data_IF_697583143674
#
_entry.id   IF_697583143674
#
_cell.length_a   1.000
_cell.length_b   1.000
_cell.length_c   1.000
_cell.angle_alpha   90.00
_cell.angle_beta   90.00
_cell.angle_gamma   90.00
#
_symmetry.space_group_name_H-M   'P 1'
#
loop_
_entity.id
_entity.type
_entity.pdbx_description
1 polymer ?
#
# COMPACT_ATOMS: atom_id res chain seq x y z
N UNK A 1 4.74 -13.76 -18.82
CA UNK A 1 6.10 -13.19 -18.07
C UNK A 1 5.96 -12.38 -16.55
N UNK A 2 5.85 -11.20 -17.36
CA UNK A 2 5.56 -9.76 -15.96
C UNK A 2 4.97 -10.18 -14.82
N UNK A 3 3.57 -11.11 -15.01
CA UNK A 3 2.68 -11.10 -14.10
C UNK A 3 3.41 -12.84 -13.35
N UNK A 4 3.93 -13.61 -13.65
CA UNK A 4 5.04 -14.33 -12.93
C UNK A 4 6.05 -13.87 -12.25
N UNK A 5 6.82 -12.98 -12.72
CA UNK A 5 7.89 -12.45 -12.13
C UNK A 5 7.37 -11.77 -10.97
N UNK A 6 6.25 -10.95 -11.02
CA UNK A 6 5.71 -10.19 -9.81
C UNK A 6 5.29 -11.08 -8.74
N UNK A 7 5.36 -12.38 -8.66
CA UNK A 7 5.10 -12.66 -7.44
C UNK A 7 6.44 -14.03 -7.09
N UNK A 8 7.07 -14.22 -8.61
CA UNK A 8 8.32 -15.11 -7.96
C UNK A 8 9.22 -14.41 -7.70
N UNK A 9 9.72 -13.08 -8.45
CA UNK A 9 11.28 -12.21 -7.75
C UNK A 9 11.05 -11.73 -6.46
N UNK A 10 10.29 -11.32 -5.87
CA UNK A 10 10.04 -11.05 -4.91
C UNK A 10 10.19 -12.26 -3.59
N UNK A 11 9.51 -13.22 -3.35
CA UNK A 11 9.88 -14.37 -3.29
C UNK A 11 11.18 -15.20 -2.70
N UNK A 12 11.83 -14.91 -4.14
CA UNK A 12 13.40 -15.36 -4.48
C UNK A 12 14.47 -14.82 -3.76
N UNK A 13 14.10 -12.88 -4.01
CA UNK A 13 14.91 -12.00 -3.41
C UNK A 13 14.85 -12.14 -1.70
N UNK A 14 13.62 -12.57 -1.39
CA UNK A 14 14.14 -12.95 0.36
C UNK A 14 14.51 -14.44 0.35
N UNK A 15 14.22 -14.73 0.30
CA UNK A 15 14.88 -16.28 0.39
C UNK A 15 16.31 -16.48 0.21
N UNK A 16 16.78 -15.74 -0.93
CA UNK A 16 17.97 -15.50 -1.22
C UNK A 16 19.28 -14.43 -0.09
N UNK A 17 18.20 -13.75 1.06
CA UNK A 17 18.68 -13.26 1.57
C UNK A 17 18.39 -13.41 2.88
N UNK A 18 18.36 -15.04 3.02
CA UNK A 18 18.04 -15.67 4.47
C UNK A 18 16.21 -15.84 5.30
N UNK A 19 15.98 -14.82 4.89
CA UNK A 19 14.58 -15.04 5.20
C UNK A 19 13.51 -16.13 4.48
N UNK A 20 13.66 -17.09 5.54
CA UNK A 20 12.95 -18.67 4.62
C UNK A 20 11.24 -18.50 4.62
N UNK A 21 10.67 -17.26 4.99
CA UNK A 21 9.31 -16.96 5.36
C UNK A 21 8.78 -16.05 6.44
N UNK A 22 7.65 -15.67 6.24
CA UNK A 22 7.14 -14.89 7.33
C UNK A 22 7.43 -14.77 8.81
N UNK A 23 7.56 -16.19 8.97
CA UNK A 23 7.47 -16.30 10.98
C UNK A 23 9.23 -16.33 11.14
N UNK A 24 10.15 -16.12 10.01
CA UNK A 24 11.35 -16.03 10.23
C UNK A 24 12.08 -14.72 10.59
N UNK A 25 10.86 -14.12 9.63
CA UNK A 25 11.20 -12.30 9.55
C UNK A 25 10.50 -11.94 10.91
N UNK A 26 9.16 -12.31 11.47
CA UNK A 26 8.59 -11.62 12.65
C UNK A 26 9.51 -12.12 14.16
N UNK A 27 10.47 -13.39 13.84
CA UNK A 27 11.24 -13.65 14.96
C UNK A 27 12.19 -12.90 14.67
N UNK A 28 12.63 -12.34 14.16
CA UNK A 28 14.04 -11.39 13.49
C UNK A 28 13.57 -9.97 14.07
N UNK A 29 12.45 -9.35 13.75
CA UNK A 29 11.31 -8.19 14.25
C UNK A 29 11.60 -8.46 15.64
N UNK A 30 11.29 -9.11 16.58
CA UNK A 30 10.83 -9.31 17.76
C UNK A 30 12.38 -9.42 18.19
N UNK A 31 13.44 -10.00 17.91
CA UNK A 31 14.61 -10.12 18.28
C UNK A 31 15.33 -9.01 18.36
N UNK A 32 15.18 -8.30 17.61
CA UNK A 32 15.67 -6.70 16.70
C UNK A 32 15.01 -5.97 18.02
N UNK A 33 13.86 -5.90 18.01
CA UNK A 33 13.15 -4.59 19.40
C UNK A 33 13.75 -5.33 20.92
N UNK A 34 14.09 -6.98 20.93
CA UNK A 34 13.99 -7.08 22.49
C UNK A 34 15.41 -6.48 22.83
N UNK A 35 16.37 -6.60 21.61
CA UNK A 35 17.61 -6.12 21.71
C UNK A 35 18.18 -4.91 21.64
N UNK A 36 16.96 -3.88 21.55
CA UNK A 36 17.33 -2.27 20.78
C UNK A 36 17.75 -1.91 22.58
N UNK A 37 18.43 -0.64 22.41
CA UNK A 37 18.90 0.23 22.97
C UNK A 37 17.51 1.46 23.03
N UNK A 38 16.53 1.24 23.86
CA UNK A 38 15.47 2.07 23.58
C UNK A 38 15.78 3.67 23.84
N UNK A 39 16.40 4.15 24.62
CA UNK A 39 16.88 5.15 24.43
C UNK A 39 17.60 5.89 23.83
N UNK A 40 18.43 5.48 22.91
CA UNK A 40 19.61 5.17 21.38
C UNK A 40 18.54 5.19 20.60
N UNK A 41 19.08 5.49 19.21
CA UNK A 41 18.29 5.61 18.04
C UNK A 41 18.64 3.91 17.07
N UNK A 42 17.74 4.27 16.25
CA UNK A 42 17.77 2.91 15.79
C UNK A 42 19.06 2.65 14.73
N UNK A 43 19.39 3.52 14.28
CA UNK A 43 21.38 3.35 13.71
C UNK A 43 22.56 2.90 14.44
N UNK A 44 22.33 3.39 16.07
CA UNK A 44 22.61 2.67 16.91
C UNK A 44 22.34 1.10 17.68
N UNK A 45 21.53 0.46 17.12
CA UNK A 45 20.80 -0.67 17.77
C UNK A 45 20.86 -1.62 15.83
N UNK A 46 22.27 -2.34 16.30
CA UNK A 46 23.02 -3.02 15.08
C UNK A 46 22.07 -3.78 14.50
N UNK A 47 21.14 -4.98 14.76
CA UNK A 47 20.15 -5.66 14.14
C UNK A 47 18.88 -5.11 13.83
N UNK A 48 18.30 -4.05 14.52
CA UNK A 48 17.22 -3.30 13.96
C UNK A 48 17.38 -2.16 12.79
N UNK A 49 18.75 -1.61 13.12
CA UNK A 49 19.38 -0.63 11.87
C UNK A 49 19.03 -1.66 10.80
N UNK A 50 20.28 -2.96 10.78
CA UNK A 50 20.14 -3.93 9.15
C UNK A 50 18.66 -4.52 8.96
N UNK A 51 17.85 -5.02 9.93
CA UNK A 51 16.43 -5.51 9.65
C UNK A 51 15.77 -4.47 8.75
N UNK A 52 15.85 -2.80 9.35
CA UNK A 52 15.57 -1.58 8.95
C UNK A 52 15.73 -1.69 7.24
N UNK A 53 17.12 -1.65 7.50
CA UNK A 53 17.90 -1.41 6.03
C UNK A 53 17.23 -2.53 5.00
N UNK A 54 17.26 -3.56 5.23
CA UNK A 54 17.04 -5.23 4.66
C UNK A 54 15.67 -4.65 4.36
N UNK A 55 14.40 -4.17 4.68
CA UNK A 55 13.08 -4.74 4.72
C UNK A 55 12.59 -2.96 3.27
N UNK A 56 13.32 -1.80 3.67
CA UNK A 56 13.32 -1.11 2.95
C UNK A 56 13.24 -1.23 1.77
N UNK A 57 14.74 -2.11 1.29
CA UNK A 57 15.28 -2.74 0.08
C UNK A 57 14.11 -3.53 -0.33
N UNK A 58 13.68 -4.26 0.32
CA UNK A 58 12.79 -5.13 0.01
C UNK A 58 11.38 -4.78 -0.47
N UNK A 59 10.65 -3.47 0.03
CA UNK A 59 9.84 -2.81 -0.14
C UNK A 59 9.85 -2.17 -1.74
N UNK A 60 11.28 -1.47 -1.70
CA UNK A 60 11.62 -0.72 -2.95
C UNK A 60 11.73 -1.73 -4.08
N UNK A 61 12.02 -2.70 -4.19
CA UNK A 61 12.28 -3.96 -5.29
C UNK A 61 10.73 -4.06 -5.78
N UNK A 62 9.69 -4.79 -4.61
CA UNK A 62 8.38 -5.28 -4.72
C UNK A 62 7.53 -3.44 -5.53
N UNK A 63 7.84 -2.09 -5.33
CA UNK A 63 7.45 -1.66 -5.88
C UNK A 63 8.36 -1.00 -7.07
N UNK A 64 9.41 -1.16 -7.48
CA UNK A 64 9.88 -0.91 -9.22
C UNK A 64 9.22 -2.06 -10.12
N UNK A 65 8.95 -3.37 -9.23
CA UNK A 65 8.37 -4.14 -9.99
C UNK A 65 6.94 -4.21 -10.37
N UNK A 66 6.24 -3.94 -9.47
CA UNK A 66 4.84 -3.34 -9.17
C UNK A 66 4.80 -1.99 -10.39
N UNK A 67 5.79 -1.44 -10.77
CA UNK A 67 5.26 -0.14 -11.05
C UNK A 67 4.96 -0.49 -12.55
N UNK A 68 6.52 -1.32 -13.21
CA UNK A 68 6.27 -2.19 -14.50
C UNK A 68 5.22 -2.69 -14.72
N UNK A 69 4.64 -3.48 -13.98
CA UNK A 69 3.21 -4.24 -14.00
C UNK A 69 2.29 -2.93 -14.20
N UNK A 70 1.96 -1.71 -13.47
CA UNK A 70 1.31 -1.26 -13.81
C UNK A 70 0.98 -0.29 -15.23
N UNK A 71 2.68 -0.27 -15.63
CA UNK A 71 2.71 0.48 -16.67
C UNK A 71 1.99 -0.38 -18.23
N UNK A 72 2.40 -1.91 -17.99
CA UNK A 72 2.27 -2.70 -18.92
C UNK A 72 0.53 -3.11 -19.07
N UNK A 73 -0.36 -3.28 -17.58
CA UNK A 73 -1.38 -2.89 -17.75
C UNK A 73 -2.29 -1.94 -18.42
N UNK A 74 -1.63 -0.53 -17.86
CA UNK A 74 -2.46 0.94 -18.10
C UNK A 74 -2.42 0.43 -19.77
N UNK A 75 -1.18 0.46 -20.42
CA UNK A 75 -1.21 -0.10 -21.74
C UNK A 75 -2.10 -1.20 -22.48
N UNK A 76 -2.08 -2.28 -21.74
CA UNK A 76 -3.35 -3.58 -22.25
C UNK A 76 -4.60 -2.41 -22.06
N UNK A 77 -4.90 -2.02 -21.21
CA UNK A 77 -6.10 -1.53 -20.89
C UNK A 77 -6.55 -0.45 -22.12
N UNK A 78 -5.64 0.52 -21.97
CA UNK A 78 -6.17 1.14 -23.55
C UNK A 78 -6.36 0.92 -24.62
N UNK A 79 -5.84 -0.56 -24.66
CA UNK A 79 -5.52 -1.29 -26.47
C UNK A 79 -6.94 -2.03 -26.41
N UNK A 80 -7.34 -2.33 -25.23
CA UNK A 80 -8.83 -3.35 -24.96
C UNK A 80 -9.76 -2.38 -25.12
N UNK A 81 -9.58 -1.15 -24.69
CA UNK A 81 -10.39 -0.47 -24.31
C UNK A 81 -11.06 0.02 -26.13
N UNK A 82 -9.69 0.17 -26.73
CA UNK A 82 -9.80 0.79 -28.52
C UNK A 82 -10.44 -0.22 -29.47
N UNK A 83 -9.95 -1.83 -28.43
CA UNK A 83 -10.35 -3.02 -29.53
C UNK A 83 -12.24 -3.11 -29.35
N UNK A 84 -12.62 -2.78 -27.71
CA UNK A 84 -14.12 -3.07 -28.05
C UNK A 84 -14.66 -1.53 -28.37
N UNK A 85 -14.14 -0.56 -28.28
CA UNK A 85 -14.99 0.80 -28.89
C UNK A 85 -14.58 0.30 -30.41
N UNK A 86 -13.99 -0.49 -31.30
CA UNK A 86 -13.92 -0.72 -32.93
C UNK A 86 -14.70 -2.09 -32.88
N UNK A 87 -15.29 -2.85 -31.87
CA UNK A 87 -15.46 -3.93 -32.55
C UNK A 87 -16.81 -3.78 -32.57
N UNK A 88 -17.66 -4.79 -33.81
CA UNK A 88 -19.29 -4.85 -34.18
C UNK A 88 -19.83 -5.48 -33.02
N UNK A 89 -21.45 -5.32 -32.75
CA UNK A 89 -21.91 -6.23 -32.09
C UNK A 89 -22.08 -7.34 -32.07
N UNK A 90 -21.81 -8.14 -30.65
CA UNK A 90 -21.72 -9.31 -31.16
C UNK A 90 -20.91 -10.31 -30.15
N UNK A 91 -20.79 -11.78 -30.35
CA UNK A 91 -19.82 -12.57 -28.79
C UNK A 91 -18.91 -11.68 -28.64
N UNK A 92 -17.48 -11.79 -30.19
CA UNK A 92 -16.30 -11.02 -30.44
C UNK A 92 -16.48 -9.75 -29.31
N UNK A 93 -17.14 -8.98 -28.98
CA UNK A 93 -17.46 -7.56 -28.12
C UNK A 93 -17.26 -8.00 -27.04
N UNK A 94 -18.63 -8.93 -26.58
CA UNK A 94 -18.72 -9.27 -25.03
C UNK A 94 -17.47 -9.98 -24.59
N UNK A 95 -16.76 -10.61 -25.57
CA UNK A 95 -15.48 -11.39 -24.75
C UNK A 95 -14.33 -10.10 -24.99
N UNK A 96 -14.39 -9.44 -25.43
CA UNK A 96 -13.40 -8.30 -25.49
C UNK A 96 -13.57 -7.48 -24.03
N UNK A 97 -15.19 -7.35 -24.03
CA UNK A 97 -15.37 -6.41 -22.75
C UNK A 97 -15.19 -6.98 -21.45
N UNK A 98 -15.60 -8.66 -21.36
CA UNK A 98 -14.88 -9.60 -20.39
C UNK A 98 -13.43 -9.09 -19.86
N UNK A 99 -12.59 -9.43 -20.85
CA UNK A 99 -11.39 -9.06 -20.76
C UNK A 99 -10.11 -7.67 -20.44
N UNK A 100 -11.34 -6.39 -21.07
CA UNK A 100 -11.14 -5.52 -20.64
C UNK A 100 -11.49 -5.64 -19.01
N UNK A 101 -12.05 -5.72 -18.19
CA UNK A 101 -12.74 -5.90 -17.12
C UNK A 101 -11.81 -6.27 -15.90
N UNK A 102 -11.81 -7.47 -16.71
CA UNK A 102 -10.37 -8.43 -15.83
C UNK A 102 -9.08 -7.54 -16.14
N UNK A 103 -8.53 -6.74 -16.77
CA UNK A 103 -7.10 -6.45 -17.06
C UNK A 103 -7.38 -5.09 -15.84
N UNK A 104 -8.80 -4.55 -16.23
CA UNK A 104 -8.71 -3.25 -15.33
C UNK A 104 -9.15 -3.90 -14.06
N UNK A 105 -9.71 -5.02 -13.78
CA UNK A 105 -9.09 -5.10 -11.91
C UNK A 105 -7.94 -5.28 -11.42
N UNK A 106 -7.11 -6.33 -12.94
CA UNK A 106 -5.78 -6.62 -12.38
C UNK A 106 -4.88 -5.25 -12.70
N UNK A 107 -4.99 -4.47 -12.95
CA UNK A 107 -4.17 -2.94 -13.03
C UNK A 107 -4.74 -2.27 -11.54
N UNK A 108 -5.70 -2.42 -11.12
CA UNK A 108 -5.69 -1.46 -9.74
C UNK A 108 -5.26 -2.55 -8.43
N UNK A 109 -5.37 -3.82 -9.03
CA UNK A 109 -4.92 -4.23 -7.84
C UNK A 109 -3.24 -4.47 -7.54
N UNK A 110 -3.04 -4.15 -8.70
CA UNK A 110 -1.08 -4.20 -9.27
C UNK A 110 -1.02 -2.52 -8.59
N UNK A 111 -1.78 -1.81 -8.94
CA UNK A 111 -1.72 -0.55 -8.09
C UNK A 111 -1.62 -0.17 -6.81
N UNK A 112 -2.55 -1.01 -5.86
CA UNK A 112 -2.86 -1.28 -4.54
C UNK A 112 -1.16 -1.86 -3.87
N UNK A 113 -0.54 -3.13 -4.83
CA UNK A 113 0.57 -3.74 -3.99
C UNK A 113 1.41 -2.30 -4.77
N UNK A 114 1.60 -1.68 -5.24
CA UNK A 114 2.84 -0.17 -5.90
C UNK A 114 2.71 0.97 -4.50
N UNK A 115 1.35 0.84 -3.92
CA UNK A 115 1.06 1.61 -3.54
C UNK A 115 1.63 1.34 -1.62
N UNK A 116 1.12 0.40 -1.18
CA UNK A 116 1.35 -0.10 -0.18
C UNK A 116 2.86 -0.36 -0.02
N UNK A 117 4.07 -1.05 -1.24
CA UNK A 117 5.17 -0.98 -1.26
C UNK A 117 6.16 0.37 -0.94
N UNK A 118 5.44 1.07 -2.13
CA UNK A 118 6.09 2.73 -1.69
C UNK A 118 6.04 3.57 -0.58
N UNK A 119 4.97 3.32 0.07
CA UNK A 119 4.75 3.48 1.66
C UNK A 119 5.46 2.86 2.24
N UNK A 120 5.83 1.51 2.45
CA UNK A 120 6.47 0.28 3.24
C UNK A 120 8.31 0.98 3.01
N UNK A 121 8.39 1.50 1.82
CA UNK A 121 9.98 1.84 1.81
C UNK A 121 10.33 3.35 2.27
N UNK A 122 9.00 4.40 2.25
CA UNK A 122 9.16 5.59 3.12
C UNK A 122 8.98 5.37 4.42
N UNK A 123 8.19 4.70 5.07
CA UNK A 123 8.70 4.01 6.32
C UNK A 123 8.67 2.94 6.73
N UNK A 124 10.87 2.74 6.98
CA UNK A 124 10.30 1.09 6.97
C UNK A 124 10.68 0.94 8.45
N UNK A 125 10.99 1.74 9.11
CA UNK A 125 10.95 1.29 10.74
C UNK A 125 9.10 0.83 11.14
N UNK A 126 8.41 2.00 10.77
CA UNK A 126 7.02 1.58 10.87
C UNK A 126 6.52 0.44 10.45
N UNK A 127 7.04 -0.43 9.14
CA UNK A 127 6.58 -1.13 8.55
C UNK A 127 7.34 -2.72 9.32
N UNK A 128 8.34 -2.34 9.54
CA UNK A 128 8.95 -3.84 10.63
C UNK A 128 8.57 -3.56 11.71
N UNK A 129 7.58 -2.44 12.45
CA UNK A 129 7.04 -2.50 13.44
C UNK A 129 5.77 -3.21 13.30
N UNK A 130 5.14 -3.15 12.07
CA UNK A 130 3.51 -3.61 12.07
C UNK A 130 3.64 -5.13 11.74
N UNK A 131 4.84 -6.00 11.80
CA UNK A 131 5.51 -7.23 11.82
C UNK A 131 5.04 -7.67 13.28
N UNK A 132 4.91 -7.23 14.54
CA UNK A 132 5.14 -7.32 15.94
C UNK A 132 3.60 -7.86 16.16
N UNK A 133 3.18 -9.14 16.81
CA UNK A 133 1.87 -9.11 17.30
C UNK A 133 1.14 -8.29 17.80
N UNK A 134 -0.11 -8.02 17.70
CA UNK A 134 -0.88 -7.12 17.85
C UNK A 134 -0.90 -7.70 19.75
N UNK A 135 -1.38 -8.83 19.78
CA UNK A 135 -1.56 -9.60 21.46
C UNK A 135 -0.58 -9.72 22.14
N UNK A 136 0.56 -8.96 22.06
CA UNK A 136 1.42 -8.94 22.65
C UNK A 136 2.72 -10.60 22.97
N UNK A 137 3.61 -10.51 21.55
CA UNK A 137 4.54 -11.44 21.39
C UNK A 137 5.06 -12.29 23.12
N UNK A 138 5.93 -12.72 22.84
CA UNK A 138 7.04 -13.38 24.15
C UNK A 138 7.12 -12.39 25.36
N UNK A 139 7.48 -12.77 26.51
CA UNK A 139 7.21 -11.84 27.31
C UNK A 139 8.13 -10.78 27.58
N UNK A 140 9.36 -10.96 26.94
CA UNK A 140 10.74 -9.77 26.96
C UNK A 140 9.49 -9.09 26.07
N UNK A 141 9.44 -9.05 24.54
CA UNK A 141 8.96 -7.99 23.67
C UNK A 141 7.76 -7.34 24.36
N UNK A 142 6.53 -7.99 25.09
CA UNK A 142 5.69 -7.24 25.83
C UNK A 142 6.06 -6.25 27.30
N UNK A 143 7.20 -6.56 27.72
CA UNK A 143 7.69 -5.47 27.97
C UNK A 143 8.68 -4.54 27.37
N UNK A 144 9.14 -4.56 26.41
CA UNK A 144 9.50 -3.19 25.55
C UNK A 144 8.61 -2.75 24.70
N UNK A 145 7.53 -3.17 24.52
CA UNK A 145 6.54 -2.69 24.40
C UNK A 145 5.23 -2.08 24.89
N UNK A 146 6.16 -2.51 26.21
CA UNK A 146 4.71 -1.53 27.82
C UNK A 146 5.66 -0.36 28.05
N UNK A 147 6.52 -0.31 27.79
CA UNK A 147 8.08 0.66 27.83
C UNK A 147 8.00 1.83 26.85
N UNK A 148 7.67 1.42 25.65
CA UNK A 148 7.28 2.09 24.44
C UNK A 148 6.46 3.06 24.47
N UNK A 149 5.24 2.67 25.14
CA UNK A 149 3.68 3.15 25.30
C UNK A 149 3.70 4.50 26.58
N UNK A 150 4.38 4.66 27.47
CA UNK A 150 4.55 5.65 28.19
C UNK A 150 5.87 6.81 27.62
N UNK A 151 6.38 6.11 26.94
CA UNK A 151 7.11 7.40 26.67
C UNK A 151 6.61 8.11 25.25
N UNK A 152 5.61 7.34 24.33
CA UNK A 152 4.90 8.39 23.45
C UNK A 152 3.90 9.15 23.96
N UNK A 153 3.49 8.69 25.16
CA UNK A 153 2.71 9.34 25.93
C UNK A 153 2.83 10.56 26.95
N UNK A 154 3.98 10.09 27.37
CA UNK A 154 4.55 11.18 28.24
C UNK A 154 5.12 13.09 28.04
N UNK A 155 5.02 12.60 26.50
CA UNK A 155 6.21 13.60 26.12
C UNK A 155 5.38 14.54 25.13
N UNK A 156 5.43 15.51 24.62
CA UNK A 156 4.63 16.13 22.93
C UNK A 156 5.73 15.39 21.72
N UNK A 157 5.08 15.18 20.94
CA UNK A 157 5.43 14.36 19.34
C UNK A 157 6.70 14.98 18.93
N UNK A 158 7.07 16.04 19.24
CA UNK A 158 8.72 16.56 19.04
C UNK A 158 9.59 16.55 20.25
N UNK A 159 9.30 15.97 21.26
CA UNK A 159 10.13 15.87 22.48
C UNK A 159 10.54 14.15 22.52
N UNK A 160 9.51 13.58 22.41
CA UNK A 160 10.14 12.03 22.11
C UNK A 160 11.00 11.37 21.69
N UNK A 161 12.10 11.12 22.39
CA UNK A 161 13.74 11.16 21.96
C UNK A 161 14.15 8.79 21.57
N UNK A 162 14.85 8.51 21.43
CA UNK A 162 14.99 7.62 20.91
C UNK A 162 14.49 6.65 19.40
N UNK A 163 14.22 5.96 19.72
CA UNK A 163 14.00 4.80 19.00
C UNK A 163 12.09 5.15 19.16
N UNK A 164 11.83 5.34 20.06
CA UNK A 164 10.04 5.50 20.61
C UNK A 164 10.17 6.79 19.39
N UNK A 165 10.55 8.23 19.30
CA UNK A 165 10.66 9.12 18.66
C UNK A 165 10.65 8.42 17.21
N UNK A 166 11.81 8.15 16.72
CA UNK A 166 11.76 7.64 15.73
C UNK A 166 10.58 6.99 14.85
N UNK A 167 10.31 5.78 15.77
CA UNK A 167 9.15 5.13 15.39
C UNK A 167 7.72 5.54 15.15
N UNK A 168 7.72 6.60 16.07
CA UNK A 168 6.36 7.95 16.27
C UNK A 168 6.59 8.54 14.70
N UNK A 169 7.32 9.30 14.65
CA UNK A 169 8.17 9.94 13.15
C UNK A 169 7.84 8.99 11.77
N UNK A 170 8.81 7.61 12.02
CA UNK A 170 8.38 6.66 10.93
C UNK A 170 6.54 6.67 10.68
N UNK A 171 5.89 6.26 11.67
CA UNK A 171 4.43 5.80 11.77
C UNK A 171 3.57 7.30 11.18
N UNK A 172 3.78 8.58 11.23
CA UNK A 172 3.55 9.75 10.90
C UNK A 172 3.81 9.27 9.55
N UNK A 173 5.03 9.39 8.89
CA UNK A 173 5.04 9.40 7.51
C UNK A 173 4.47 8.13 6.79
N UNK A 174 4.55 6.89 7.51
CA UNK A 174 3.72 5.64 7.24
C UNK A 174 2.63 6.13 6.69
N UNK A 175 1.69 6.83 7.41
CA UNK A 175 0.15 7.33 7.23
C UNK A 175 -0.15 8.41 6.13
N UNK A 176 0.75 9.29 6.79
CA UNK A 176 0.76 10.11 5.43
C UNK A 176 1.02 9.88 4.54
N UNK A 177 2.17 9.56 3.76
CA UNK A 177 2.56 8.85 2.44
C UNK A 177 1.03 8.24 2.04
N UNK A 178 0.82 7.25 2.46
CA UNK A 178 -0.15 6.39 2.42
C UNK A 178 -1.77 7.29 1.77
N UNK A 179 -2.46 8.31 2.72
CA UNK A 179 -2.93 9.03 2.84
C UNK A 179 -2.85 9.84 1.53
N UNK A 180 -1.92 10.91 0.75
CA UNK A 180 -1.39 11.34 -0.19
C UNK A 180 -1.56 10.96 -1.56
N UNK A 181 -1.18 9.39 -1.65
CA UNK A 181 -0.92 8.71 -2.67
C UNK A 181 -2.39 8.15 -3.09
N UNK A 182 -3.36 7.38 -1.84
CA UNK A 182 -4.41 7.15 -1.79
C UNK A 182 -5.44 8.09 -2.68
N UNK A 183 -4.95 9.47 -2.15
CA UNK A 183 -5.98 10.32 -2.64
C UNK A 183 -5.80 10.88 -4.06
N UNK A 184 -4.31 10.60 -4.60
CA UNK A 184 -4.42 11.18 -5.86
C UNK A 184 -4.71 10.00 -6.56
N UNK A 185 -4.71 8.40 -6.58
CA UNK A 185 -5.49 7.90 -6.87
C UNK A 185 -6.88 7.85 -7.23
N UNK A 186 -7.49 7.96 -5.69
CA UNK A 186 -8.71 8.23 -5.70
C UNK A 186 -9.63 9.12 -6.93
N UNK A 187 -8.72 10.59 -6.56
CA UNK A 187 -9.69 11.69 -7.37
C UNK A 187 -8.92 11.30 -8.90
N UNK A 188 -8.41 11.13 -9.42
CA UNK A 188 -7.84 10.36 -11.13
C UNK A 188 -8.76 9.42 -11.49
N UNK A 189 -9.56 8.42 -10.35
CA UNK A 189 -10.38 7.37 -10.73
C UNK A 189 -11.72 8.16 -10.71
N UNK A 190 -11.76 8.33 -9.81
CA UNK A 190 -13.49 9.60 -9.58
C UNK A 190 -13.21 10.37 -10.81
N UNK A 191 -12.17 10.95 -11.07
CA UNK A 191 -12.48 11.70 -12.77
C UNK A 191 -12.84 11.12 -13.98
N UNK A 192 -12.01 9.90 -13.98
CA UNK A 192 -12.48 8.72 -15.04
C UNK A 192 -13.50 8.36 -14.88
N UNK A 193 -14.28 7.89 -13.80
CA UNK A 193 -15.71 7.21 -13.77
C UNK A 193 -16.70 8.59 -14.48
N UNK A 194 -16.58 9.40 -14.00
CA UNK A 194 -17.02 10.88 -13.83
C UNK A 194 -17.22 11.30 -15.53
N UNK A 195 -16.17 11.16 -15.98
CA UNK A 195 -15.84 11.38 -17.38
C UNK A 195 -16.46 10.34 -18.39
N UNK A 196 -16.39 9.25 -18.12
CA UNK A 196 -17.27 8.48 -18.57
C UNK A 196 -18.65 8.32 -18.53
N UNK A 197 -19.19 8.23 -17.44
CA UNK A 197 -20.52 8.62 -16.83
C UNK A 197 -21.01 9.98 -18.14
N UNK A 198 -20.27 11.29 -17.71
CA UNK A 198 -20.78 12.28 -18.37
C UNK A 198 -20.43 11.99 -20.26
N UNK A 199 -19.85 11.32 -20.47
CA UNK A 199 -19.71 11.46 -22.41
C UNK A 199 -20.98 10.18 -22.73
N UNK A 200 -21.30 9.44 -21.70
CA UNK A 200 -22.62 8.50 -22.14
C UNK A 200 -23.99 9.37 -22.25
N UNK A 201 -23.90 10.24 -21.12
CA UNK A 201 -24.86 11.23 -21.44
C UNK A 201 -25.11 12.55 -22.24
N UNK A 202 -23.91 13.12 -22.73
CA UNK A 202 -23.76 13.98 -23.84
C UNK A 202 -24.06 12.95 -25.11
N UNK A 203 -23.99 11.66 -25.32
CA UNK A 203 -23.72 11.08 -26.85
C UNK A 203 -25.29 10.53 -26.63
N UNK A 204 -26.33 10.05 -25.51
CA UNK A 204 -27.58 10.53 -25.51
C UNK A 204 -27.70 11.79 -25.98
N UNK A 205 -27.96 12.71 -25.28
CA UNK A 205 -28.36 14.16 -25.95
C UNK A 205 -28.19 14.03 -27.70
N UNK A 206 -27.29 13.59 -28.12
CA UNK A 206 -26.87 13.73 -29.79
C UNK A 206 -26.77 12.73 -30.34
N UNK A 207 -27.75 11.96 -30.58
CA UNK A 207 -27.80 10.63 -30.81
C UNK A 207 -26.73 9.55 -31.54
N UNK A 208 -25.80 9.79 -31.12
CA UNK A 208 -24.42 9.18 -31.51
C UNK A 208 -24.31 7.65 -30.77
N UNK A 209 -23.38 6.99 -31.24
CA UNK A 209 -23.12 5.63 -30.59
C UNK A 209 -22.78 5.23 -29.92
N UNK A 210 -23.16 4.80 -28.91
CA UNK A 210 -22.79 4.16 -27.58
C UNK A 210 -21.55 3.63 -26.83
N UNK A 211 -20.64 4.73 -26.38
CA UNK A 211 -19.55 3.80 -25.99
C UNK A 211 -19.47 2.46 -25.05
N UNK A 212 -19.35 1.49 -25.35
CA UNK A 212 -19.09 0.24 -25.04
C UNK A 212 -18.84 -0.10 -23.69
N UNK A 213 -17.54 0.46 -23.30
CA UNK A 213 -17.12 0.31 -21.85
C UNK A 213 -16.87 1.17 -20.78
N UNK A 214 -18.17 2.02 -21.40
CA UNK A 214 -18.97 3.20 -20.30
C UNK A 214 -19.16 2.73 -18.97
N UNK A 215 -19.88 1.93 -19.01
CA UNK A 215 -20.61 0.57 -17.56
C UNK A 215 -19.61 0.01 -17.09
N UNK A 216 -18.84 -0.58 -17.52
CA UNK A 216 -17.59 -0.98 -16.68
C UNK A 216 -16.04 0.24 -16.20
N UNK A 217 -16.08 1.01 -17.10
CA UNK A 217 -15.42 1.97 -16.49
C UNK A 217 -15.90 2.76 -15.28
N UNK A 218 -17.45 3.42 -15.61
CA UNK A 218 -17.72 3.87 -14.60
C UNK A 218 -17.80 3.08 -13.27
N UNK A 219 -18.14 1.82 -13.29
CA UNK A 219 -18.68 0.60 -12.12
C UNK A 219 -16.97 0.38 -11.34
N UNK A 220 -16.02 0.12 -12.45
CA UNK A 220 -14.82 -0.27 -11.49
C UNK A 220 -13.84 0.78 -11.12
N UNK A 221 -13.33 2.11 -11.73
CA UNK A 221 -12.55 3.34 -11.32
C UNK A 221 -14.06 3.94 -10.26
N UNK A 222 -15.21 4.10 -10.34
CA UNK A 222 -15.74 4.92 -9.46
C UNK A 222 -15.53 4.06 -8.09
N UNK A 223 -16.33 2.89 -7.94
CA UNK A 223 -15.93 2.08 -6.70
C UNK A 223 -14.21 1.93 -6.29
N UNK A 224 -13.08 1.49 -7.03
CA UNK A 224 -11.71 2.12 -6.65
C UNK A 224 -11.54 3.32 -6.12
N UNK A 225 -11.95 4.73 -6.96
CA UNK A 225 -12.14 5.86 -6.48
C UNK A 225 -12.48 5.92 -5.42
N UNK A 226 -13.86 5.62 -5.17
CA UNK A 226 -14.64 5.82 -3.37
C UNK A 226 -13.86 5.01 -2.78
N UNK A 227 -13.38 3.43 -3.09
CA UNK A 227 -12.23 2.87 -1.76
C UNK A 227 -10.92 3.98 -1.52
N UNK A 228 -9.94 4.35 -2.50
CA UNK A 228 -9.09 4.89 -2.13
C UNK A 228 -9.15 6.67 -1.66
N UNK A 229 -10.26 6.79 -1.62
CA UNK A 229 -10.66 7.98 -1.26
C UNK A 229 -11.02 7.83 0.54
N UNK A 230 -11.42 7.00 1.17
CA UNK A 230 -11.92 6.46 2.17
C UNK A 230 -10.47 5.93 2.89
N UNK A 231 -10.08 5.28 2.21
CA UNK A 231 -8.53 4.77 2.46
C UNK A 231 -7.77 6.02 3.10
N UNK A 232 -7.72 7.16 2.22
CA UNK A 232 -7.43 8.20 2.02
C UNK A 232 -7.35 9.36 3.56
N UNK A 233 -8.89 8.98 3.83
CA UNK A 233 -9.38 9.90 4.77
C UNK A 233 -8.97 9.15 6.20
N UNK A 234 -9.35 7.86 5.71
CA UNK A 234 -8.75 7.26 7.26
C UNK A 234 -7.11 7.21 7.58
N UNK A 235 -6.58 7.65 7.02
CA UNK A 235 -4.47 7.50 6.96
C UNK A 235 -4.95 9.15 7.35
N UNK A 236 -5.47 9.94 6.87
CA UNK A 236 -5.04 11.51 7.27
C UNK A 236 -5.36 11.57 9.25
N UNK A 237 -6.64 10.89 9.58
CA UNK A 237 -7.09 11.00 10.73
C UNK A 237 -5.16 10.35 11.42
N UNK A 238 -5.00 9.08 11.44
CA UNK A 238 -3.82 8.76 12.49
C UNK A 238 -2.73 9.99 11.71
N UNK A 239 -2.32 10.11 10.48
CA UNK A 239 -1.63 11.60 10.28
C UNK A 239 -1.43 12.57 10.94
N UNK A 240 -2.78 13.01 11.24
CA UNK A 240 -3.45 14.24 12.01
C UNK A 240 -2.90 13.64 13.70
N UNK A 241 -3.17 12.84 14.10
CA UNK A 241 -3.30 12.47 15.91
C UNK A 241 -2.45 10.90 15.91
N UNK A 242 -1.33 10.70 15.52
CA UNK A 242 -0.45 9.83 15.34
C UNK A 242 -0.47 8.61 16.61
N UNK A 243 -0.22 9.31 18.06
CA UNK A 243 -0.09 8.35 19.08
C UNK A 243 -1.05 8.07 19.56
N UNK A 244 -2.02 7.95 19.81
CA UNK A 244 -3.63 6.86 20.25
C UNK A 244 -3.24 6.15 19.44
N UNK A 245 -3.39 6.24 18.08
CA UNK A 245 -3.41 4.99 17.06
C UNK A 245 -2.10 4.30 16.79
N UNK A 246 -0.98 4.63 17.07
CA UNK A 246 0.66 3.81 17.17
C UNK A 246 0.45 3.33 18.55
N UNK A 247 -0.14 3.45 19.78
CA UNK A 247 -0.54 3.04 21.03
C UNK A 247 -1.14 1.88 20.85
N UNK A 248 -2.27 1.80 20.38
CA UNK A 248 -3.60 0.74 20.00
C UNK A 248 -2.18 0.01 19.02
N UNK A 249 -1.78 -0.34 18.38
CA UNK A 249 -1.13 -0.99 17.25
C UNK A 249 -0.20 -1.65 18.15
N UNK A 250 0.68 -1.23 19.43
CA UNK A 250 1.58 -1.99 20.32
C UNK A 250 0.82 -2.68 21.07
N UNK A 251 -0.73 -2.81 20.93
CA UNK A 251 -1.36 -3.34 21.99
C UNK A 251 -1.67 -2.96 23.58
N UNK A 252 -2.15 -1.25 23.02
CA UNK A 252 -2.59 -0.38 24.03
C UNK A 252 -4.25 -0.64 23.64
N UNK A 253 -4.98 -0.60 25.05
CA UNK A 253 -6.70 -0.98 25.18
C UNK A 253 -6.67 0.82 25.63
#
# INVERSE_FOLDING_TARGET
AATVAFFVLPALLVSLRGFTGEAALVAASESAFVHADLGGRVADSGALAELTARWREFHVVKALIAGVLVLVLAGRTSALRQAVETAERGRRRWSLLGAYGAVVLWLLGALTVLLANAQGAVAPLASVASLLPAEGGPGELRGVLADLRPALEADSPSRVGGIAGELLGDFTRYHAVLAVLAAGAGVVFMTVALRAVSRRWRQRRTGRSSQPTWVVTATLYGAAGGFFLLLSLANTSTWIDPVPALVATLGGS
#
